data_IF_476761864012
#
_entry.id   IF_476761864012
#
_cell.length_a   1.000
_cell.length_b   1.000
_cell.length_c   1.000
_cell.angle_alpha   90.00
_cell.angle_beta   90.00
_cell.angle_gamma   90.00
#
_symmetry.space_group_name_H-M   'P 1'
#
loop_
_entity.id
_entity.type
_entity.pdbx_description
1 polymer ?
#
# COMPACT_ATOMS: atom_id res chain seq x y z
N UNK A 1 24.85 -6.68 -12.14
CA UNK A 1 24.94 -7.28 -13.33
C UNK A 1 23.94 -6.94 -14.72
N UNK A 2 22.35 -6.81 -14.37
CA UNK A 2 21.23 -6.58 -15.63
C UNK A 2 21.83 -4.65 -15.76
N UNK A 3 22.32 -3.92 -14.78
CA UNK A 3 22.82 -2.68 -14.99
C UNK A 3 22.49 -1.40 -14.04
N UNK A 4 21.47 -2.17 -13.62
CA UNK A 4 21.83 -1.42 -11.91
C UNK A 4 20.88 0.06 -12.26
N UNK A 5 21.33 1.28 -10.74
CA UNK A 5 20.52 2.23 -11.09
C UNK A 5 20.96 3.79 -12.09
N UNK A 6 22.07 3.52 -12.10
CA UNK A 6 22.36 3.71 -13.58
C UNK A 6 22.37 3.53 -15.00
N UNK A 7 21.55 2.57 -14.90
CA UNK A 7 21.03 2.16 -16.70
C UNK A 7 19.50 2.74 -16.39
N UNK A 8 18.76 2.63 -15.29
CA UNK A 8 17.46 2.91 -15.11
C UNK A 8 17.19 4.30 -14.98
N UNK A 9 18.41 5.28 -14.63
CA UNK A 9 18.20 6.57 -14.55
C UNK A 9 18.63 7.20 -16.05
N UNK A 10 19.65 6.39 -16.63
CA UNK A 10 19.78 6.46 -18.21
C UNK A 10 18.53 6.37 -18.77
N UNK A 11 17.74 5.24 -18.64
CA UNK A 11 16.70 4.83 -19.20
C UNK A 11 15.56 5.77 -19.34
N UNK A 12 14.93 6.13 -17.88
CA UNK A 12 13.98 7.31 -17.31
C UNK A 12 14.26 8.81 -18.47
N UNK A 13 15.67 9.19 -17.86
CA UNK A 13 16.06 10.04 -18.44
C UNK A 13 16.08 10.19 -20.44
N UNK A 14 16.67 9.27 -20.76
CA UNK A 14 16.78 9.78 -21.99
C UNK A 14 14.96 9.31 -22.85
N UNK A 15 14.29 9.07 -21.45
CA UNK A 15 12.59 9.14 -22.51
C UNK A 15 11.79 10.01 -21.36
N UNK A 16 12.54 10.94 -20.85
CA UNK A 16 11.83 12.63 -20.47
C UNK A 16 10.87 12.32 -19.41
N UNK A 17 10.96 11.27 -18.64
CA UNK A 17 10.71 10.39 -17.27
C UNK A 17 11.44 11.46 -16.10
N UNK A 18 12.84 11.77 -15.50
CA UNK A 18 13.30 12.09 -14.55
C UNK A 18 13.68 13.96 -14.89
N UNK A 19 14.00 14.46 -13.99
CA UNK A 19 14.09 16.11 -14.80
C UNK A 19 15.20 16.16 -14.24
N UNK A 20 16.18 16.04 -15.17
CA UNK A 20 17.43 16.77 -14.76
C UNK A 20 17.56 17.90 -14.01
N UNK A 21 17.02 19.27 -14.78
CA UNK A 21 17.29 20.22 -13.48
C UNK A 21 17.30 20.37 -12.30
N UNK A 22 18.27 19.54 -11.51
CA UNK A 22 17.78 19.69 -10.18
C UNK A 22 19.28 19.31 -9.21
N UNK A 23 19.29 19.99 -7.74
CA UNK A 23 20.18 19.57 -6.81
C UNK A 23 20.41 18.76 -6.48
N UNK A 24 22.00 17.91 -6.30
CA UNK A 24 21.75 16.75 -5.88
C UNK A 24 22.72 16.66 -4.45
N UNK A 25 23.13 16.06 -3.85
CA UNK A 25 24.33 15.48 -3.06
C UNK A 25 25.49 15.31 -3.73
N UNK A 26 25.49 14.86 -5.00
CA UNK A 26 26.69 14.63 -5.68
C UNK A 26 27.07 15.97 -7.04
N UNK A 27 26.13 17.14 -6.29
CA UNK A 27 25.89 18.66 -7.36
C UNK A 27 24.75 18.85 -8.46
N UNK A 28 24.89 20.01 -8.68
CA UNK A 28 23.73 19.80 -9.97
C UNK A 28 23.92 18.92 -11.12
N UNK A 29 22.66 18.77 -11.39
CA UNK A 29 22.37 17.83 -12.72
C UNK A 29 21.62 16.04 -12.13
N UNK A 30 20.72 15.54 -12.57
CA UNK A 30 20.56 14.42 -11.88
C UNK A 30 21.35 13.21 -12.64
N UNK A 31 21.36 13.65 -14.16
CA UNK A 31 22.16 12.73 -14.83
C UNK A 31 24.19 12.42 -14.53
N UNK A 32 24.27 12.46 -13.78
CA UNK A 32 24.94 11.93 -12.73
C UNK A 32 25.19 11.00 -12.15
N UNK A 33 23.85 10.24 -11.45
CA UNK A 33 23.21 9.19 -11.19
C UNK A 33 23.41 7.78 -12.36
N UNK A 34 23.74 8.35 -13.93
CA UNK A 34 24.25 7.51 -14.76
C UNK A 34 25.65 6.93 -14.31
N UNK A 35 26.37 7.44 -13.91
CA UNK A 35 27.59 6.99 -13.38
C UNK A 35 27.62 5.44 -12.55
N UNK A 36 28.62 4.81 -12.09
CA UNK A 36 28.70 3.75 -11.35
C UNK A 36 30.30 4.43 -10.86
N UNK A 37 30.14 3.97 -9.40
CA UNK A 37 31.99 4.65 -8.42
C UNK A 37 32.33 2.58 -8.89
N UNK A 38 34.04 2.97 -9.41
CA UNK A 38 34.83 1.90 -9.50
C UNK A 38 36.29 2.00 -8.34
N UNK A 39 36.13 1.39 -8.36
CA UNK A 39 37.99 1.04 -7.42
C UNK A 39 38.81 0.73 -8.48
N UNK A 40 39.88 1.70 -8.82
CA UNK A 40 40.74 2.33 -9.61
C UNK A 40 42.29 2.23 -8.95
N UNK A 41 42.61 1.61 -8.52
CA UNK A 41 43.76 0.87 -7.28
C UNK A 41 43.30 1.41 -5.63
N UNK A 42 43.57 2.67 -4.83
CA UNK A 42 43.20 2.72 -3.70
C UNK A 42 42.25 3.63 -4.26
N UNK A 43 41.63 4.19 -4.71
CA UNK A 43 40.71 5.48 -5.00
C UNK A 43 39.49 5.15 -5.82
N UNK A 44 38.30 5.74 -5.38
CA UNK A 44 37.45 5.41 -6.13
C UNK A 44 36.82 6.34 -7.32
N UNK A 45 36.58 5.76 -8.50
CA UNK A 45 36.43 7.30 -9.15
C UNK A 45 35.29 7.13 -9.93
N UNK A 46 34.43 7.99 -10.72
CA UNK A 46 33.34 8.11 -11.37
C UNK A 46 33.13 7.71 -12.83
N UNK A 47 32.47 6.54 -13.43
CA UNK A 47 32.99 6.13 -14.98
C UNK A 47 31.39 6.15 -15.06
N UNK A 48 30.94 6.21 -16.55
CA UNK A 48 29.73 5.84 -16.94
C UNK A 48 29.23 4.65 -17.09
N UNK A 49 28.03 5.01 -16.41
CA UNK A 49 27.10 3.31 -16.70
C UNK A 49 26.80 2.63 -17.64
N UNK A 50 26.27 1.88 -17.80
CA UNK A 50 25.95 0.76 -19.33
C UNK A 50 24.75 1.94 -19.52
N UNK A 51 25.22 1.33 -20.88
CA UNK A 51 24.36 2.07 -21.68
C UNK A 51 22.92 1.24 -22.30
N UNK A 52 23.03 -0.26 -22.17
CA UNK A 52 22.04 -1.01 -22.41
C UNK A 52 21.86 -1.76 -21.39
N UNK A 53 20.76 -2.72 -21.30
CA UNK A 53 20.45 -3.86 -20.31
C UNK A 53 21.73 -5.28 -20.79
N UNK A 54 22.11 -5.44 -19.68
CA UNK A 54 23.03 -7.16 -19.97
C UNK A 54 21.64 -8.37 -19.02
N UNK A 55 20.66 -7.87 -19.06
CA UNK A 55 19.80 -8.92 -18.60
C UNK A 55 18.06 -8.11 -18.45
N UNK A 56 17.42 -7.97 -19.83
CA UNK A 56 16.20 -7.73 -20.27
C UNK A 56 15.24 -7.69 -19.16
N UNK A 57 15.29 -9.31 -18.82
CA UNK A 57 14.66 -9.80 -17.69
C UNK A 57 14.40 -9.21 -16.59
N UNK A 58 15.58 -8.56 -16.01
CA UNK A 58 15.75 -8.12 -14.98
C UNK A 58 15.76 -6.49 -14.66
N UNK A 59 15.91 -5.50 -15.96
CA UNK A 59 15.87 -4.45 -16.06
C UNK A 59 15.45 -4.03 -17.90
N UNK A 60 13.98 -3.57 -17.70
CA UNK A 60 13.38 -3.85 -19.23
C UNK A 60 13.88 -2.37 -19.90
N UNK A 61 13.70 -1.95 -20.95
CA UNK A 61 13.56 -0.79 -21.77
C UNK A 61 12.03 -0.19 -21.25
N UNK A 62 11.88 1.08 -21.47
CA UNK A 62 10.48 2.15 -21.61
C UNK A 62 9.95 1.45 -22.91
N UNK A 63 10.24 1.08 -24.19
CA UNK A 63 9.71 0.57 -25.07
C UNK A 63 9.45 -0.71 -24.97
N UNK A 64 10.12 -1.26 -24.41
CA UNK A 64 9.67 -2.72 -24.44
C UNK A 64 9.44 -3.16 -22.19
N UNK A 65 8.56 -2.65 -21.61
CA UNK A 65 8.80 -2.31 -20.22
C UNK A 65 7.81 -4.32 -20.01
N UNK A 66 8.21 -4.37 -18.81
CA UNK A 66 7.34 -5.60 -18.34
C UNK A 66 6.07 -5.16 -18.09
N UNK A 67 5.28 -4.22 -17.68
CA UNK A 67 3.64 -3.87 -17.78
C UNK A 67 4.00 -2.43 -18.36
N UNK A 68 3.09 -1.87 -19.03
CA UNK A 68 2.76 -0.47 -20.16
C UNK A 68 2.39 0.62 -18.40
N UNK A 69 2.04 -0.06 -17.27
CA UNK A 69 1.58 0.78 -16.57
C UNK A 69 2.43 0.35 -15.21
N UNK A 70 2.67 1.57 -14.40
CA UNK A 70 2.60 1.48 -12.75
C UNK A 70 2.23 0.47 -12.07
N UNK A 71 3.06 -0.50 -11.67
CA UNK A 71 2.79 -1.35 -10.33
C UNK A 71 1.53 -1.16 -8.92
N UNK A 72 1.21 0.44 -9.16
CA UNK A 72 0.40 0.70 -8.31
C UNK A 72 -0.92 1.77 -8.84
N UNK A 73 -1.79 1.89 -7.84
CA UNK A 73 -3.44 2.78 -7.97
C UNK A 73 -3.47 3.35 -6.75
N UNK A 74 -3.96 4.40 -7.04
CA UNK A 74 -4.89 5.19 -6.47
C UNK A 74 -6.26 4.75 -6.36
N UNK A 75 -6.94 3.87 -5.09
CA UNK A 75 -8.16 4.38 -5.13
C UNK A 75 -9.25 4.97 -4.57
N UNK A 76 -10.50 5.81 -4.68
CA UNK A 76 -11.12 6.44 -4.15
C UNK A 76 -12.49 6.01 -4.19
N UNK A 77 -13.74 6.51 -3.24
CA UNK A 77 -14.51 5.95 -2.91
C UNK A 77 -15.13 6.59 -2.00
N UNK A 78 -16.77 5.79 -1.69
CA UNK A 78 -17.09 6.40 -0.36
C UNK A 78 -16.60 5.86 0.95
N UNK A 79 -15.78 4.85 1.06
CA UNK A 79 -14.78 4.41 1.86
C UNK A 79 -13.81 5.06 2.37
N UNK A 80 -13.47 5.88 1.42
CA UNK A 80 -11.81 6.70 1.53
C UNK A 80 -11.04 6.79 0.24
N UNK A 81 -9.97 6.92 0.80
CA UNK A 81 -8.88 6.72 -0.23
C UNK A 81 -7.68 5.58 0.09
N UNK A 82 -7.36 5.23 -0.41
CA UNK A 82 -6.32 3.44 -0.61
C UNK A 82 -5.48 3.53 -1.72
N UNK A 83 -4.53 2.88 -1.49
CA UNK A 83 -3.70 2.29 -2.49
C UNK A 83 -3.43 0.88 -2.63
N UNK A 84 -3.56 0.26 -3.85
CA UNK A 84 -3.84 -1.11 -4.49
C UNK A 84 -2.65 -1.17 -5.40
N UNK A 85 -1.62 -2.24 -5.25
CA UNK A 85 -0.67 -2.72 -5.66
C UNK A 85 -0.66 -3.43 -7.07
N UNK A 86 -1.19 -3.39 -7.99
CA UNK A 86 -1.69 -3.80 -9.08
C UNK A 86 -0.43 -5.41 -9.72
N UNK A 87 0.63 -4.77 -9.64
CA UNK A 87 1.84 -5.60 -10.35
C UNK A 87 1.86 -7.22 -10.14
N UNK A 88 1.45 -7.97 -9.27
CA UNK A 88 0.82 -9.36 -9.06
C UNK A 88 0.06 -9.52 -9.58
N UNK A 89 -0.85 -8.66 -9.51
CA UNK A 89 -2.61 -9.02 -9.98
C UNK A 89 -2.53 -9.79 -11.45
N UNK A 90 -3.15 -10.70 -11.72
CA UNK A 90 -3.41 -11.61 -12.88
C UNK A 90 -3.94 -10.43 -13.98
N UNK A 91 -5.04 -9.77 -13.19
CA UNK A 91 -5.35 -8.99 -14.47
C UNK A 91 -5.35 -7.67 -14.37
N UNK A 92 -3.86 -7.34 -13.58
CA UNK A 92 -3.36 -5.91 -13.42
C UNK A 92 -4.27 -4.69 -13.12
N UNK A 93 -4.43 -3.94 -14.63
CA UNK A 93 -4.89 -2.81 -13.94
C UNK A 93 -6.91 -3.11 -14.46
N UNK A 94 -7.33 -4.36 -14.89
CA UNK A 94 -8.47 -4.67 -14.74
C UNK A 94 -8.79 -5.17 -13.53
N UNK A 95 -8.18 -5.30 -12.74
CA UNK A 95 -8.65 -5.90 -11.71
C UNK A 95 -10.12 -5.43 -11.29
N UNK A 96 -11.01 -6.20 -10.63
CA UNK A 96 -12.54 -5.97 -10.06
C UNK A 96 -12.44 -7.16 -9.20
N UNK A 97 -12.41 -6.50 -7.68
CA UNK A 97 -13.54 -7.61 -7.09
C UNK A 97 -15.01 -6.68 -6.04
N UNK A 98 -15.96 -7.96 -6.62
CA UNK A 98 -17.34 -7.22 -5.42
C UNK A 98 -17.50 -8.77 -4.71
N UNK A 99 -17.64 -8.48 -3.78
CA UNK A 99 -17.82 -9.58 -2.85
C UNK A 99 -18.27 -9.02 -1.47
N UNK A 100 -18.96 -9.97 -0.41
CA UNK A 100 -19.74 -9.15 0.96
C UNK A 100 -18.24 -9.20 1.75
N UNK A 101 -18.45 -8.67 2.45
CA UNK A 101 -17.48 -7.72 3.81
C UNK A 101 -17.69 -8.98 4.49
N UNK A 102 -16.79 -9.21 5.01
CA UNK A 102 -16.02 -10.28 6.99
C UNK A 102 -15.32 -8.72 7.64
N UNK A 103 -15.93 -8.40 9.00
CA UNK A 103 -15.24 -7.15 9.23
C UNK A 103 -14.11 -8.07 10.33
N UNK A 104 -12.96 -7.66 10.67
CA UNK A 104 -11.90 -8.02 11.93
C UNK A 104 -11.52 -6.69 12.51
N UNK A 105 -10.64 -7.02 13.66
CA UNK A 105 -10.58 -5.50 14.42
C UNK A 105 -8.84 -6.12 14.41
N UNK A 106 -8.22 -6.95 14.25
CA UNK A 106 -6.97 -7.71 14.31
C UNK A 106 -6.12 -8.89 13.49
N UNK A 107 -5.30 -8.45 13.06
CA UNK A 107 -4.87 -10.12 12.21
C UNK A 107 -5.09 -11.36 13.04
N UNK A 108 -5.22 -11.00 13.82
CA UNK A 108 -5.43 -12.14 14.95
C UNK A 108 -7.17 -13.13 15.13
N UNK A 109 -7.57 -12.35 14.68
CA UNK A 109 -9.50 -12.33 14.34
C UNK A 109 -9.28 -12.99 12.88
N UNK A 110 -8.63 -12.45 12.18
CA UNK A 110 -8.93 -13.17 10.99
C UNK A 110 -8.23 -14.02 10.60
N UNK A 111 -6.88 -14.26 11.26
CA UNK A 111 -6.52 -15.82 11.49
C UNK A 111 -7.20 -17.02 12.01
N UNK A 112 -7.85 -16.36 13.24
CA UNK A 112 -9.17 -17.65 13.90
C UNK A 112 -10.34 -17.95 13.22
N UNK A 113 -10.92 -16.45 11.71
CA UNK A 113 -11.43 -17.10 11.19
C UNK A 113 -11.48 -18.21 9.61
N UNK A 114 -10.18 -18.14 9.50
CA UNK A 114 -9.66 -18.82 8.42
C UNK A 114 -9.19 -20.53 9.36
N UNK A 115 -8.68 -20.77 10.31
CA UNK A 115 -8.40 -21.65 10.74
C UNK A 115 -10.05 -22.69 11.49
N UNK A 116 -10.88 -21.65 11.47
CA UNK A 116 -12.41 -21.94 11.87
C UNK A 116 -13.08 -22.10 10.49
N UNK A 117 -12.41 -22.24 9.23
CA UNK A 117 -13.29 -22.24 7.94
C UNK A 117 -14.34 -21.29 7.48
N UNK A 118 -14.44 -20.43 8.84
CA UNK A 118 -15.79 -19.05 8.16
C UNK A 118 -15.05 -18.31 6.68
N UNK A 119 -13.91 -18.10 6.06
CA UNK A 119 -13.19 -17.77 4.61
C UNK A 119 -13.76 -18.55 3.29
N UNK A 120 -14.29 -19.59 3.65
CA UNK A 120 -14.86 -20.57 2.02
C UNK A 120 -15.93 -19.94 1.69
N UNK A 121 -15.64 -18.59 1.13
CA UNK A 121 -16.80 -17.73 0.08
C UNK A 121 -16.05 -17.14 -0.59
N UNK A 122 -16.65 -16.38 -1.12
CA UNK A 122 -16.47 -14.87 -1.75
C UNK A 122 -16.57 -14.18 -0.43
N UNK A 123 -15.32 -13.32 -0.28
CA UNK A 123 -15.09 -12.06 0.26
C UNK A 123 -14.46 -11.41 0.34
N UNK A 124 -14.74 -10.07 0.85
CA UNK A 124 -13.67 -9.01 0.92
C UNK A 124 -13.24 -8.60 2.62
N UNK A 125 -12.25 -9.24 3.22
CA UNK A 125 -11.82 -9.09 4.35
C UNK A 125 -11.48 -7.79 4.98
N UNK A 126 -12.69 -6.73 5.79
CA UNK A 126 -12.09 -5.41 6.42
C UNK A 126 -11.45 -5.37 7.81
N UNK A 127 -9.91 -5.09 7.62
CA UNK A 127 -8.97 -5.30 8.79
C UNK A 127 -8.76 -3.75 9.25
N UNK A 128 -9.71 -3.24 10.18
CA UNK A 128 -9.56 -1.75 10.64
C UNK A 128 -9.12 -2.10 12.12
N UNK A 129 -8.62 -0.59 12.10
CA UNK A 129 -8.17 -0.45 13.34
C UNK A 129 -6.40 -0.73 13.06
N UNK A 130 -5.58 -0.74 12.57
CA UNK A 130 -4.48 -1.13 11.88
C UNK A 130 -3.96 0.37 11.61
N UNK A 131 -4.29 1.33 11.39
CA UNK A 131 -4.00 2.81 11.10
C UNK A 131 -2.99 3.29 12.25
N UNK A 132 -2.42 4.23 11.73
CA UNK A 132 -1.29 5.29 12.29
C UNK A 132 -1.73 5.52 13.87
N UNK A 133 -3.13 6.42 14.07
CA UNK A 133 -3.82 6.68 15.45
C UNK A 133 -3.77 5.27 16.14
N UNK A 134 -4.07 4.18 15.34
CA UNK A 134 -4.65 3.20 15.99
C UNK A 134 -3.64 2.28 16.71
N UNK A 135 -2.51 2.04 16.01
CA UNK A 135 -1.50 0.93 16.99
C UNK A 135 -0.50 1.37 16.26
N UNK A 136 -0.01 2.68 15.50
CA UNK A 136 0.98 2.69 14.98
C UNK A 136 1.40 1.91 13.36
N UNK A 137 0.53 1.53 12.46
CA UNK A 137 0.36 1.17 11.74
C UNK A 137 1.33 -0.46 11.49
N UNK A 138 1.69 -1.30 12.05
CA UNK A 138 2.30 -2.29 11.73
C UNK A 138 1.66 -3.26 10.12
N UNK A 139 2.73 -3.75 10.16
CA UNK A 139 2.94 -4.60 8.84
C UNK A 139 1.86 -5.97 8.96
N UNK A 140 0.95 -6.22 8.28
CA UNK A 140 -0.12 -7.35 8.75
C UNK A 140 0.30 -8.71 7.92
N UNK A 141 1.86 -9.40 7.91
CA UNK A 141 1.77 -9.97 6.85
C UNK A 141 1.25 -11.70 7.00
N UNK A 142 0.91 -11.72 7.75
CA UNK A 142 -0.02 -13.23 7.66
C UNK A 142 -0.82 -13.19 7.16
N UNK A 143 -1.81 -12.09 6.51
CA UNK A 143 -2.72 -11.77 6.05
C UNK A 143 -2.99 -12.36 4.57
N UNK A 144 -2.00 -11.44 3.63
CA UNK A 144 -1.62 -12.14 2.47
C UNK A 144 -1.59 -13.88 2.25
N UNK A 145 -0.81 -14.51 3.09
CA UNK A 145 -1.28 -15.79 3.27
C UNK A 145 -2.27 -16.79 3.00
N UNK A 146 -3.49 -16.47 4.30
CA UNK A 146 -4.69 -16.76 4.50
C UNK A 146 -5.63 -16.03 3.14
N UNK A 147 -5.34 -15.13 2.78
CA UNK A 147 -6.82 -14.55 1.48
C UNK A 147 -6.11 -15.57 0.04
N UNK A 148 -4.87 -15.39 0.53
CA UNK A 148 -4.24 -16.32 -0.94
C UNK A 148 -4.70 -17.50 -0.85
N UNK A 149 -4.96 -18.54 0.38
CA UNK A 149 -5.08 -19.83 -0.04
C UNK A 149 -6.85 -19.67 -0.12
N UNK A 150 -7.41 -18.84 0.17
CA UNK A 150 -8.93 -18.98 0.27
C UNK A 150 -9.37 -18.70 -1.89
N UNK A 151 -8.31 -17.57 -1.76
CA UNK A 151 -8.28 -17.05 -3.42
C UNK A 151 -8.01 -18.73 -4.53
N UNK A 152 -6.98 -19.17 -3.84
CA UNK A 152 -6.70 -20.76 -4.51
C UNK A 152 -7.85 -21.96 -4.25
N UNK A 153 -8.64 -21.95 -3.78
CA UNK A 153 -9.61 -22.32 -3.49
C UNK A 153 -10.70 -22.28 -4.32
N UNK A 154 -10.90 -20.89 -5.36
CA UNK A 154 -11.68 -20.35 -5.93
C UNK A 154 -12.25 -19.44 -6.00
N UNK A 155 -12.56 -18.96 -4.63
CA UNK A 155 -13.70 -17.66 -4.59
C UNK A 155 -12.98 -16.76 -4.63
N UNK A 156 -13.71 -15.20 -4.77
CA UNK A 156 -13.42 -14.30 -4.83
C UNK A 156 -13.06 -13.46 -3.41
N UNK A 157 -11.95 -13.17 -3.65
CA UNK A 157 -11.11 -12.26 -2.48
C UNK A 157 -10.28 -11.05 -2.54
N UNK A 158 -10.76 -9.63 -1.41
CA UNK A 158 -9.77 -8.76 -1.82
C UNK A 158 -9.88 -8.62 0.16
N UNK A 159 -9.29 -6.96 0.41
CA UNK A 159 -8.71 -7.28 1.41
C UNK A 159 -8.87 -5.43 1.45
N UNK A 160 -9.77 -4.78 2.15
CA UNK A 160 -9.53 -3.30 2.67
C UNK A 160 -8.82 -3.19 4.10
N UNK A 161 -7.98 -2.18 4.11
CA UNK A 161 -7.42 -2.15 5.87
C UNK A 161 -6.73 -0.97 6.01
N UNK A 162 -7.27 -0.22 6.83
CA UNK A 162 -6.60 1.26 7.41
C UNK A 162 -5.04 1.30 7.48
N UNK A 163 -4.38 0.02 7.66
CA UNK A 163 -2.88 -0.46 8.33
C UNK A 163 -2.30 -0.72 6.55
N UNK A 164 -1.21 -1.81 7.32
CA UNK A 164 -0.03 -2.05 5.84
C UNK A 164 0.26 -3.64 5.82
N UNK A 165 0.98 -3.47 4.84
CA UNK A 165 1.61 -5.02 4.10
C UNK A 165 2.70 -4.89 4.34
N UNK A 166 3.28 -6.30 4.01
CA UNK A 166 4.72 -6.02 3.80
C UNK A 166 5.13 -5.81 2.28
N UNK A 167 5.56 -4.79 1.72
CA UNK A 167 5.67 -4.29 0.59
C UNK A 167 5.90 -5.50 -0.28
N UNK A 168 5.73 -6.79 -0.45
CA UNK A 168 5.34 -7.48 -1.52
C UNK A 168 4.05 -7.78 -2.00
N UNK A 169 4.45 -7.54 -3.47
CA UNK A 169 3.34 -7.90 -4.13
C UNK A 169 2.55 -9.21 -3.99
N UNK A 170 1.36 -9.22 -3.24
CA UNK A 170 0.17 -10.21 -3.54
C UNK A 170 -0.23 -10.28 -4.42
N UNK A 171 -0.88 -12.00 -5.14
CA UNK A 171 -2.11 -12.21 -5.81
C UNK A 171 -3.69 -11.80 -5.43
N UNK A 172 -3.56 -11.35 -4.28
CA UNK A 172 -4.68 -10.99 -4.01
C UNK A 172 -4.96 -9.38 -3.89
N UNK A 173 -5.98 -8.93 -4.32
CA UNK A 173 -6.54 -7.77 -4.60
C UNK A 173 -6.46 -7.14 -3.03
N UNK A 174 -5.57 -6.27 -2.83
CA UNK A 174 -5.79 -5.58 -1.45
C UNK A 174 -5.73 -3.66 -1.70
N UNK A 175 -6.65 -3.28 -0.63
CA UNK A 175 -6.76 -1.42 -0.51
C UNK A 175 -6.25 -1.55 0.60
N UNK A 176 -4.87 -0.92 0.77
CA UNK A 176 -3.79 -0.92 1.98
C UNK A 176 -4.45 0.49 2.37
N UNK A 177 -3.91 1.47 3.00
CA UNK A 177 -3.56 2.96 3.96
C UNK A 177 -4.65 3.39 3.69
N UNK A 178 -6.31 2.61 4.12
CA UNK A 178 -7.24 3.10 3.84
C UNK A 178 -7.18 4.69 4.43
N UNK A 179 -7.64 5.25 3.94
CA UNK A 179 -7.32 6.87 4.98
C UNK A 179 -8.75 7.91 4.57
N UNK A 180 -9.66 7.86 5.48
CA UNK A 180 -9.13 8.21 6.98
C UNK A 180 -9.48 7.13 7.24
N UNK A 181 -8.83 6.54 8.49
CA UNK A 181 -8.41 5.15 9.16
C UNK A 181 -9.89 5.24 10.32
N UNK A 182 -9.85 4.32 10.92
CA UNK A 182 -11.02 4.27 11.87
C UNK A 182 -11.12 4.16 13.02
N UNK A 183 -10.04 4.59 13.65
CA UNK A 183 -9.49 5.25 15.04
C UNK A 183 -9.75 6.95 14.50
N UNK A 184 -9.79 7.29 13.25
CA UNK A 184 -10.21 8.52 13.13
C UNK A 184 -11.84 8.95 12.72
N UNK A 185 -12.34 7.70 12.58
CA UNK A 185 -13.93 8.05 12.27
C UNK A 185 -13.79 7.94 10.61
N UNK A 186 -13.09 7.58 10.14
CA UNK A 186 -13.40 7.34 8.80
C UNK A 186 -14.07 6.49 8.21
N UNK A 187 -15.05 5.99 7.19
CA UNK A 187 -16.20 5.14 6.61
C UNK A 187 -15.87 3.73 7.04
N UNK A 188 -14.34 3.25 6.51
CA UNK A 188 -13.91 1.71 7.12
C UNK A 188 -14.43 1.13 8.91
N UNK A 189 -15.00 2.34 9.71
CA UNK A 189 -15.50 1.80 10.88
C UNK A 189 -16.95 1.62 10.74
N UNK A 190 -17.65 1.93 9.64
CA UNK A 190 -18.92 1.94 9.32
C UNK A 190 -19.35 1.13 8.71
N UNK A 191 -18.77 0.05 8.49
CA UNK A 191 -18.56 -1.39 7.35
C UNK A 191 -19.05 -2.45 8.17
N UNK A 192 -19.93 -2.97 7.94
CA UNK A 192 -20.57 -4.40 9.01
C UNK A 192 -20.57 -5.58 8.01
N UNK A 193 -20.13 -6.61 8.82
CA UNK A 193 -20.40 -7.86 7.84
C UNK A 193 -21.73 -8.29 7.00
N UNK A 194 -21.58 -8.42 5.64
CA UNK A 194 -22.01 -8.68 4.71
C UNK A 194 -22.83 -7.49 3.99
N UNK A 195 -21.87 -5.80 4.40
CA UNK A 195 -22.08 -5.16 3.22
C UNK A 195 -21.41 -5.81 1.87
N UNK A 196 -21.73 -5.16 0.70
CA UNK A 196 -21.09 -5.33 -0.42
C UNK A 196 -19.84 -4.04 -0.32
N UNK A 197 -18.37 -5.02 -0.89
CA UNK A 197 -17.55 -4.23 -0.81
C UNK A 197 -17.05 -4.49 -2.72
N UNK A 198 -16.81 -3.22 -3.26
CA UNK A 198 -16.21 -2.86 -5.01
C UNK A 198 -15.21 -2.50 -4.75
N UNK A 199 -14.12 -3.51 -5.47
CA UNK A 199 -12.36 -2.86 -5.44
C UNK A 199 -12.59 -2.93 -7.47
N UNK A 200 -12.71 -1.52 -7.86
CA UNK A 200 -12.20 -1.75 -9.23
C UNK A 200 -11.08 -0.65 -9.29
N UNK A 201 -9.97 -1.53 -9.64
CA UNK A 201 -8.51 -1.05 -10.37
C UNK A 201 -8.56 0.04 -11.60
N UNK A 202 -9.46 -0.39 -12.65
CA UNK A 202 -9.71 0.82 -13.62
C UNK A 202 -10.27 1.46 -13.50
N UNK A 203 -11.10 1.52 -12.87
CA UNK A 203 -12.33 2.93 -12.38
C UNK A 203 -11.49 3.44 -11.29
N UNK A 204 -10.27 3.29 -10.56
CA UNK A 204 -9.50 3.75 -9.21
C UNK A 204 -10.90 4.29 -8.04
N UNK A 205 -11.75 2.63 -8.21
CA UNK A 205 -13.00 3.14 -7.20
C UNK A 205 -12.86 1.72 -6.23
N UNK A 206 -13.15 2.84 -5.26
CA UNK A 206 -12.95 1.61 -3.85
C UNK A 206 -14.31 1.67 -2.58
N UNK A 207 -15.28 1.39 -2.80
CA UNK A 207 -16.94 1.53 -2.95
C UNK A 207 -17.57 0.44 -1.52
N UNK A 208 -18.54 0.85 -0.46
CA UNK A 208 -19.50 -0.13 -0.16
C UNK A 208 -20.88 0.46 -0.77
N UNK A 209 -21.56 -0.80 -1.23
CA UNK A 209 -22.63 -0.68 -1.80
C UNK A 209 -23.72 -0.45 -0.63
N UNK A 210 -23.80 0.74 -0.13
CA UNK A 210 -24.52 1.16 1.07
C UNK A 210 -25.41 2.75 0.74
N UNK A 211 -26.05 3.25 0.70
CA UNK A 211 -26.56 4.62 0.49
C UNK A 211 -25.55 5.67 1.42
N UNK A 212 -24.91 6.33 1.40
CA UNK A 212 -23.96 7.09 1.76
C UNK A 212 -24.97 7.77 2.74
N UNK A 213 -26.03 8.08 2.84
CA UNK A 213 -26.44 8.87 3.92
C UNK A 213 -27.34 7.41 4.93
N UNK A 214 -27.11 6.72 4.81
CA UNK A 214 -27.62 5.75 5.42
C UNK A 214 -25.76 5.67 6.09
N UNK A 215 -24.77 5.41 5.40
CA UNK A 215 -23.41 4.85 5.86
C UNK A 215 -23.34 5.96 7.14
N UNK A 216 -23.77 7.27 6.68
CA UNK A 216 -22.79 8.30 7.30
C UNK A 216 -23.93 8.34 9.03
N UNK A 217 -25.06 7.99 8.88
CA UNK A 217 -26.02 7.36 10.29
C UNK A 217 -25.23 6.13 10.62
N UNK A 218 -24.82 5.09 10.11
CA UNK A 218 -23.83 4.02 10.74
C UNK A 218 -23.38 4.43 12.19
N UNK A 219 -23.52 4.16 13.23
CA UNK A 219 -22.42 4.18 14.40
C UNK A 219 -21.04 3.93 13.98
N UNK A 220 -19.85 4.83 14.47
CA UNK A 220 -18.53 4.38 14.24
C UNK A 220 -18.08 3.24 14.86
N UNK A 221 -17.65 2.13 14.26
CA UNK A 221 -17.39 0.96 15.36
C UNK A 221 -16.51 1.76 16.36
N UNK A 222 -16.00 0.48 17.44
CA UNK A 222 -14.80 0.97 18.69
C UNK A 222 -14.37 -0.11 18.91
N UNK A 223 -12.72 -0.63 18.92
CA UNK A 223 -12.31 -1.68 19.56
C UNK A 223 -11.69 -1.17 20.95
N UNK A 224 -10.93 -2.13 21.56
CA UNK A 224 -10.17 -1.75 22.98
C UNK A 224 -8.68 -2.16 22.33
N UNK A 225 -7.84 -0.79 22.43
CA UNK A 225 -6.58 -0.92 21.98
C UNK A 225 -5.43 -0.53 22.70
N UNK A 226 -6.00 -0.49 24.28
CA UNK A 226 -5.22 -0.55 25.58
C UNK A 226 -4.14 -1.11 25.16
N UNK A 227 -3.98 -2.91 24.61
CA UNK A 227 -3.15 -3.75 24.50
C UNK A 227 -2.00 -3.27 23.63
N UNK A 228 -2.42 -2.35 22.33
CA UNK A 228 -1.41 -2.15 21.84
C UNK A 228 -0.97 -0.58 22.22
N UNK A 229 -1.50 0.67 22.96
CA UNK A 229 -1.09 1.33 23.87
C UNK A 229 -0.11 1.08 24.97
N UNK A 230 -0.21 -0.24 25.81
CA UNK A 230 0.86 -0.02 27.20
C UNK A 230 2.15 -1.23 26.72
N UNK A 231 2.85 -1.78 27.50
CA UNK A 231 4.02 -2.03 27.71
C UNK A 231 5.18 -2.41 26.21
N UNK A 232 6.06 -2.92 26.22
CA UNK A 232 7.76 -2.30 25.38
C UNK A 232 7.41 -1.19 25.00
N UNK A 233 7.61 -0.72 26.15
CA UNK A 233 7.71 1.05 25.89
C UNK A 233 6.89 1.36 25.10
N UNK A 234 5.93 1.15 24.18
CA UNK A 234 4.88 2.11 23.62
C UNK A 234 3.75 2.80 24.30
N UNK A 235 4.10 3.52 25.58
CA UNK A 235 3.53 4.39 26.53
C UNK A 235 4.53 5.83 26.14
N UNK A 236 5.65 5.48 25.46
CA UNK A 236 6.66 6.60 25.75
C UNK A 236 5.49 7.32 24.24
N UNK A 237 5.25 6.50 23.45
CA UNK A 237 4.92 7.43 21.89
C UNK A 237 3.68 7.50 21.92
N UNK A 238 2.95 7.45 23.13
CA UNK A 238 1.63 7.75 23.41
C UNK A 238 1.02 9.51 22.46
N UNK A 239 1.73 10.22 23.15
CA UNK A 239 1.61 11.44 22.88
C UNK A 239 2.13 11.69 20.71
N UNK A 240 3.03 11.04 20.75
CA UNK A 240 3.30 11.22 19.52
C UNK A 240 2.00 10.21 18.17
N UNK A 241 1.56 9.44 18.76
CA UNK A 241 0.63 8.41 18.35
C UNK A 241 -0.92 9.10 18.15
N UNK A 242 -1.43 9.97 19.13
CA UNK A 242 -2.61 10.66 19.11
C UNK A 242 -2.13 11.81 17.58
N UNK A 243 -0.95 12.76 18.36
CA UNK A 243 -0.66 13.14 16.97
C UNK A 243 -0.54 12.87 14.84
N UNK A 244 -0.67 11.53 15.02
CA UNK A 244 0.00 11.08 13.51
C UNK A 244 -1.23 11.64 12.36
N UNK A 245 -0.85 12.16 11.55
CA UNK A 245 -1.50 12.14 10.59
C UNK A 245 -1.92 11.02 9.37
N UNK A 246 -2.75 11.26 8.17
CA UNK A 246 -3.57 10.10 7.59
C UNK A 246 -2.55 9.20 7.05
N UNK A 247 -2.28 8.03 6.65
CA UNK A 247 -1.36 7.66 5.71
C UNK A 247 -1.19 8.28 4.49
N UNK A 248 -1.86 8.56 4.21
CA UNK A 248 -2.17 9.31 2.76
C UNK A 248 -1.64 11.46 2.80
N UNK A 249 -1.20 11.28 4.13
CA UNK A 249 -0.22 12.74 4.62
C UNK A 249 0.78 11.92 4.85
N UNK A 250 1.14 11.31 4.86
CA UNK A 250 2.81 10.40 4.74
C UNK A 250 2.82 10.03 6.83
N UNK A 251 1.48 9.44 7.12
CA UNK A 251 1.79 9.21 9.26
C UNK A 251 2.62 10.11 9.47
N UNK A 252 3.15 11.57 9.37
CA UNK A 252 3.86 12.12 10.17
C UNK A 252 3.26 12.83 11.30
N UNK A 253 3.74 12.09 12.60
CA UNK A 253 3.42 13.73 13.53
C UNK A 253 4.26 14.63 13.79
N UNK A 254 5.20 15.28 12.85
CA UNK A 254 6.10 16.60 13.13
C UNK A 254 4.94 17.52 12.10
N UNK A 255 4.26 17.26 11.40
CA UNK A 255 3.80 18.12 10.28
C UNK A 255 2.24 18.32 11.12
N UNK A 256 1.74 17.86 12.11
CA UNK A 256 0.37 18.20 12.84
C UNK A 256 -0.03 19.30 13.18
N UNK A 257 0.78 20.28 12.79
CA UNK A 257 0.72 22.17 13.80
C UNK A 257 1.11 22.97 12.22
N UNK A 258 1.29 22.30 11.07
CA UNK A 258 1.62 22.74 9.92
C UNK A 258 0.93 23.07 8.74
N UNK A 259 -0.16 23.77 8.88
CA UNK A 259 -0.89 24.10 7.72
C UNK A 259 0.54 24.93 6.61
N UNK A 260 1.24 24.64 6.02
CA UNK A 260 1.89 25.39 4.93
C UNK A 260 0.97 25.68 3.62
N UNK A 261 0.02 26.53 3.35
CA UNK A 261 -0.71 27.38 2.93
C UNK A 261 -0.06 27.10 0.83
#
# INVERSE_FOLDING_TARGET
>A
KAGGMALLVRELMDNGMLHEDVLTVAGHGFGRYMEQPVLEGDRAVWKDGPAESLDPGTIATVSEPFDPVGGTRILTGNIGRAVMKISALKDGENTYVEAPAMVFHSQKELEDAFHSDKLDRDVVAVVRFQGPRANGMPELHKLIMFLTIIMQRGFKTGLVTDGRLSGASGTVPFAIHCSPEAAAGGNIARIKDGDVIVMDAKNRSLQVKVDDKELAKRPCATADLSTSHFGLGRQIFAALRKEQLGADQGASAIFAYTHED
#
